data_IF_101888796348
#
_entry.id   IF_101888796348
#
_cell.length_a   1.000
_cell.length_b   1.000
_cell.length_c   1.000
_cell.angle_alpha   90.00
_cell.angle_beta   90.00
_cell.angle_gamma   90.00
#
_symmetry.space_group_name_H-M   'P 1'
#
loop_
_entity.id
_entity.type
_entity.pdbx_description
1 polymer ?
#
# COMPACT_ATOMS: atom_id res chain seq x y z
N UNK A 1 -4.66 9.59 9.03
CA UNK A 1 -4.39 8.92 7.85
C UNK A 1 -3.23 9.28 6.61
N UNK A 2 -2.46 8.86 6.33
CA UNK A 2 -1.42 9.53 5.82
C UNK A 2 -1.85 9.81 4.58
N UNK A 3 -1.62 11.00 4.02
CA UNK A 3 -1.60 11.76 2.81
C UNK A 3 -0.77 10.77 1.77
N UNK A 4 -1.12 10.74 0.53
CA UNK A 4 -0.42 9.66 -0.71
C UNK A 4 0.62 10.03 -0.63
N UNK A 5 1.50 11.73 -0.58
CA UNK A 5 2.39 12.44 -0.80
C UNK A 5 3.64 11.65 0.67
N UNK A 6 3.06 11.57 1.76
CA UNK A 6 3.34 10.82 3.06
C UNK A 6 3.70 9.23 2.83
N UNK A 7 2.77 8.82 2.16
CA UNK A 7 2.78 7.37 2.25
C UNK A 7 4.29 7.26 0.97
N UNK A 8 3.88 8.03 -0.25
CA UNK A 8 4.93 7.60 -1.03
C UNK A 8 6.57 7.68 -0.45
N UNK A 9 6.84 8.98 0.34
CA UNK A 9 7.76 9.15 0.62
C UNK A 9 8.49 7.55 1.72
N UNK A 10 7.61 7.07 2.31
CA UNK A 10 7.44 5.85 2.98
C UNK A 10 8.13 4.44 2.01
N UNK A 11 7.40 4.78 1.25
CA UNK A 11 7.37 3.58 0.42
C UNK A 11 8.76 3.64 -0.61
N UNK A 12 9.43 4.77 -1.06
CA UNK A 12 10.65 5.21 -1.63
C UNK A 12 11.57 4.98 -1.09
N UNK A 13 11.54 5.13 0.27
CA UNK A 13 12.73 4.97 1.47
C UNK A 13 12.94 4.04 2.17
N UNK A 14 11.62 2.45 1.83
CA UNK A 14 11.48 1.48 2.27
C UNK A 14 12.53 0.81 1.64
N UNK A 15 13.80 -0.46 1.90
CA UNK A 15 14.03 -1.48 0.99
C UNK A 15 13.91 -2.40 0.95
N UNK A 16 13.78 -3.10 -0.12
CA UNK A 16 13.91 -4.29 -0.73
C UNK A 16 12.08 -4.35 -1.25
N UNK A 17 11.29 -5.86 -0.55
CA UNK A 17 9.90 -5.31 -1.40
C UNK A 17 8.93 -5.72 -0.27
N UNK A 18 8.75 -4.12 0.52
CA UNK A 18 7.40 -3.99 1.04
C UNK A 18 6.30 -4.39 0.88
N UNK A 19 5.49 -4.98 1.74
CA UNK A 19 3.83 -5.28 1.35
C UNK A 19 3.16 -3.66 2.41
N UNK A 20 2.13 -3.73 1.41
CA UNK A 20 0.89 -2.51 2.18
C UNK A 20 -0.25 -3.00 2.08
N UNK A 21 -0.54 -3.42 3.24
CA UNK A 21 -2.53 -3.93 3.35
C UNK A 21 -2.93 -2.76 3.21
N UNK A 22 -4.47 -2.13 2.28
CA UNK A 22 -4.94 -1.38 2.36
C UNK A 22 -6.28 -1.59 2.43
N UNK A 23 -7.21 -0.98 3.60
CA UNK A 23 -8.11 -1.60 4.38
C UNK A 23 -8.92 -0.35 3.57
N UNK A 24 -10.31 -0.48 2.88
CA UNK A 24 -10.96 0.66 2.87
C UNK A 24 -12.16 0.73 3.56
N UNK A 25 -12.46 2.19 3.98
CA UNK A 25 -13.60 2.40 5.41
C UNK A 25 -15.08 1.74 4.15
N UNK A 26 -16.11 0.92 4.79
CA UNK A 26 -17.43 -0.01 4.36
C UNK A 26 -16.88 -0.46 3.58
N UNK A 27 -15.62 -1.29 3.19
CA UNK A 27 -15.20 -2.27 2.42
C UNK A 27 -15.12 -3.38 2.61
N UNK A 28 -15.18 -4.86 2.56
CA UNK A 28 -15.25 -6.16 3.01
C UNK A 28 -14.13 -6.71 2.35
N UNK A 29 -13.65 -6.10 1.01
CA UNK A 29 -12.35 -6.85 0.31
C UNK A 29 -11.47 -5.73 0.91
N UNK A 30 -9.93 -6.10 0.88
CA UNK A 30 -9.03 -5.79 0.83
C UNK A 30 -7.41 -5.97 -0.07
N UNK A 31 -6.67 -5.35 0.00
CA UNK A 31 -6.28 -5.02 -1.38
C UNK A 31 -4.39 -4.65 -0.60
N UNK A 32 -3.40 -4.74 -1.96
CA UNK A 32 -2.01 -5.15 -1.11
C UNK A 32 -1.41 -4.47 -2.18
N UNK A 33 -0.35 -3.29 -2.07
CA UNK A 33 0.64 -2.34 -2.64
C UNK A 33 1.75 -3.67 -2.36
N UNK A 34 2.27 -4.18 -3.16
CA UNK A 34 3.99 -4.47 -2.85
C UNK A 34 5.13 -3.78 -4.07
N UNK A 35 6.31 -3.71 -3.58
CA UNK A 35 7.14 -2.66 -4.18
C UNK A 35 7.89 -3.72 -4.65
N UNK A 36 8.43 -3.98 -5.59
CA UNK A 36 9.72 -4.13 -6.53
C UNK A 36 10.59 -3.19 -6.93
N UNK A 37 11.91 -3.44 -7.02
CA UNK A 37 12.99 -2.86 -7.51
C UNK A 37 12.99 -2.20 -8.92
N UNK A 38 11.59 -2.58 -9.49
CA UNK A 38 11.27 -2.28 -11.10
C UNK A 38 9.72 -1.72 -11.10
N UNK A 39 9.18 -2.54 -10.35
CA UNK A 39 7.83 -2.21 -10.75
C UNK A 39 7.23 -1.77 -9.43
N UNK A 40 5.61 -1.71 -9.60
CA UNK A 40 4.61 -1.98 -8.11
C UNK A 40 3.77 -3.08 -8.45
N UNK A 41 3.50 -4.05 -7.52
CA UNK A 41 1.93 -4.31 -7.53
C UNK A 41 0.90 -3.94 -7.47
N UNK A 42 -0.80 -4.51 -6.99
CA UNK A 42 -1.67 -4.14 -6.72
C UNK A 42 -2.27 -5.56 -6.55
N UNK A 43 -3.26 -5.72 -5.66
CA UNK A 43 -4.07 -6.94 -5.93
C UNK A 43 -5.00 -7.01 -4.54
N UNK A 44 -5.71 -8.19 -4.75
CA UNK A 44 -7.18 -8.50 -3.56
C UNK A 44 -6.06 -8.98 -2.42
N UNK A 45 -6.02 -8.79 -1.31
CA UNK A 45 -5.57 -9.52 -0.08
C UNK A 45 -6.65 -11.08 0.32
N UNK A 46 -5.77 -12.51 0.15
CA UNK A 46 -6.85 -13.56 0.48
C UNK A 46 -7.45 -13.93 -0.34
N UNK A 47 -7.74 -13.56 -1.43
CA UNK A 47 -8.41 -14.28 -2.92
C UNK A 47 -8.02 -15.72 -2.88
N UNK A 48 -8.84 -16.67 -2.70
CA UNK A 48 -8.63 -17.96 -3.04
C UNK A 48 -8.93 -18.54 -4.61
N UNK A 49 -9.28 -17.28 -5.25
CA UNK A 49 -9.95 -17.16 -6.69
C UNK A 49 -8.32 -17.28 -7.72
N UNK A 50 -7.33 -16.92 -7.30
CA UNK A 50 -5.96 -16.45 -8.03
C UNK A 50 -5.81 -15.14 -7.64
N UNK A 51 -4.23 -14.60 -7.20
CA UNK A 51 -3.76 -13.48 -6.40
C UNK A 51 -3.89 -12.53 -7.40
N UNK A 52 -4.49 -12.60 -9.02
CA UNK A 52 -4.77 -11.51 -9.43
C UNK A 52 -4.20 -10.56 -9.61
N UNK A 53 -2.53 -10.75 -9.54
CA UNK A 53 -1.53 -9.40 -9.13
C UNK A 53 -1.40 -8.51 -10.52
N UNK A 54 -1.68 -7.50 -10.57
CA UNK A 54 -1.47 -6.27 -11.49
C UNK A 54 -0.33 -5.58 -11.45
N UNK A 55 0.20 -5.83 -12.50
CA UNK A 55 1.36 -4.80 -12.16
C UNK A 55 1.60 -3.48 -12.90
N UNK A 56 1.92 -2.30 -12.52
CA UNK A 56 2.28 -1.17 -12.89
C UNK A 56 3.77 -0.90 -12.65
N UNK A 57 4.24 0.35 -13.85
CA UNK A 57 5.62 0.19 -13.81
C UNK A 57 6.06 1.37 -12.76
N UNK A 58 4.84 2.31 -11.75
CA UNK A 58 5.51 2.87 -10.90
C UNK A 58 4.37 3.06 -9.96
N UNK A 59 4.41 3.70 -8.37
CA UNK A 59 3.47 3.91 -7.26
C UNK A 59 2.40 4.95 -8.19
N UNK A 60 3.09 6.07 -9.08
CA UNK A 60 2.27 6.96 -9.40
C UNK A 60 1.43 6.72 -10.75
N UNK A 61 1.79 5.52 -11.10
CA UNK A 61 0.94 5.14 -12.30
C UNK A 61 -0.46 4.46 -11.56
N UNK A 62 0.02 3.30 -10.59
CA UNK A 62 -1.27 2.36 -10.25
C UNK A 62 -1.96 3.30 -9.51
N UNK A 63 -1.66 4.83 -8.68
CA UNK A 63 -2.42 5.89 -7.95
C UNK A 63 -3.36 6.37 -8.85
N UNK A 64 -3.06 6.60 -10.00
CA UNK A 64 -4.17 7.19 -11.15
C UNK A 64 -4.73 6.76 -12.07
N UNK A 65 -4.73 4.57 -12.26
CA UNK A 65 -5.05 3.72 -12.59
C UNK A 65 -6.72 3.48 -12.03
N UNK A 66 -7.43 2.87 -12.90
CA UNK A 66 -8.83 2.50 -12.78
C UNK A 66 -8.02 0.76 -12.27
N UNK A 67 -7.88 0.44 -11.63
CA UNK A 67 -7.45 -0.77 -11.10
C UNK A 67 -8.64 -1.84 -10.32
N UNK A 68 -8.13 -2.78 -9.85
CA UNK A 68 -8.84 -4.18 -9.43
C UNK A 68 -9.72 -3.76 -8.63
N UNK A 69 -11.24 -4.30 -8.74
CA UNK A 69 -12.67 -3.63 -8.83
C UNK A 69 -12.66 -2.44 -9.07
N UNK A 70 -12.13 -2.25 -10.38
CA UNK A 70 -12.61 -0.42 -10.57
C UNK A 70 -12.05 0.67 -9.66
N UNK A 71 -11.33 0.47 -8.30
CA UNK A 71 -10.06 1.09 -7.99
C UNK A 71 -9.56 2.10 -8.41
N UNK A 72 -9.53 3.34 -8.31
CA UNK A 72 -8.20 4.40 -8.68
C UNK A 72 -8.23 4.87 -7.50
N UNK A 73 -6.94 4.69 -6.78
CA UNK A 73 -6.32 5.44 -5.80
C UNK A 73 -6.49 6.73 -5.28
N UNK A 74 -6.42 7.52 -6.32
CA UNK A 74 -6.21 8.91 -6.27
C UNK A 74 -7.76 8.97 -5.67
N UNK A 75 -8.53 8.93 -6.32
CA UNK A 75 -10.13 8.86 -6.27
C UNK A 75 -10.35 8.49 -4.56
N UNK A 76 -10.07 7.06 -4.04
CA UNK A 76 -10.34 6.47 -2.99
C UNK A 76 -9.63 6.84 -1.63
N UNK A 77 -7.90 7.62 -2.02
CA UNK A 77 -7.16 7.42 -0.87
C UNK A 77 -7.66 8.36 0.33
N UNK A 78 -8.60 9.54 0.09
CA UNK A 78 -9.22 9.49 1.27
C UNK A 78 -10.38 8.91 2.14
N UNK A 79 -10.56 7.41 1.86
CA UNK A 79 -11.56 6.42 2.24
C UNK A 79 -10.81 5.22 2.52
N UNK A 80 -9.18 5.66 2.48
CA UNK A 80 -8.73 4.44 3.88
C UNK A 80 -8.97 4.30 4.90
N UNK A 81 -8.77 3.21 5.69
CA UNK A 81 -8.90 3.97 6.92
C UNK A 81 -8.02 2.87 7.90
N UNK A 82 -7.14 1.86 7.22
CA UNK A 82 -5.57 1.52 7.49
C UNK A 82 -4.49 1.32 6.80
N UNK A 83 -3.57 1.06 6.95
CA UNK A 83 -2.33 1.15 5.66
C UNK A 83 -1.54 0.05 7.29
N UNK A 84 -1.76 -1.20 6.86
CA UNK A 84 -0.23 -2.50 7.26
C UNK A 84 0.68 -2.51 7.05
N UNK A 85 1.82 -2.28 7.28
CA UNK A 85 3.17 -2.44 6.33
C UNK A 85 3.50 -3.74 7.36
N UNK A 86 3.89 -4.38 6.06
CA UNK A 86 4.49 -6.26 6.24
C UNK A 86 3.68 -6.68 7.57
N UNK A 87 2.73 -6.81 7.11
CA UNK A 87 1.62 -7.60 7.75
C UNK A 87 1.53 -7.42 9.43
N UNK A 88 2.23 -6.40 9.83
CA UNK A 88 3.06 -6.32 10.97
C UNK A 88 2.30 -5.12 11.79
N UNK A 89 2.42 -4.10 10.78
CA UNK A 89 2.62 -2.59 12.01
C UNK A 89 1.29 -1.62 11.42
N UNK A 90 0.73 -1.03 11.72
CA UNK A 90 -0.68 -0.23 11.27
C UNK A 90 0.17 1.05 11.08
N UNK A 91 0.41 2.30 10.01
CA UNK A 91 0.65 3.01 9.94
C UNK A 91 -0.18 4.00 10.05
N UNK A 92 -1.27 3.87 10.37
CA UNK A 92 -2.14 4.98 10.56
C UNK A 92 -2.07 5.37 12.43
N UNK A 93 -1.25 4.39 13.14
CA UNK A 93 -0.89 4.46 14.10
C UNK A 93 0.63 4.88 14.77
N UNK A 94 0.93 6.47 15.17
CA UNK A 94 2.43 6.82 15.19
C UNK A 94 3.47 5.76 15.46
N UNK A 95 3.00 5.80 16.52
CA UNK A 95 4.27 4.41 17.60
C UNK A 95 4.51 3.46 16.57
N UNK A 96 3.43 2.62 15.90
CA UNK A 96 3.63 1.90 15.19
C UNK A 96 4.67 2.01 12.90
N UNK A 97 3.96 3.11 13.30
CA UNK A 97 4.57 4.13 12.21
C UNK A 97 6.14 4.33 12.34
N UNK A 98 6.98 4.73 13.28
CA UNK A 98 7.83 4.75 13.69
C UNK A 98 8.86 3.43 13.84
N UNK A 99 8.35 2.52 14.51
CA UNK A 99 8.42 0.83 14.44
C UNK A 99 8.52 0.39 12.99
N UNK A 100 8.30 0.61 12.25
CA UNK A 100 7.86 0.61 10.54
C UNK A 100 9.43 0.68 9.76
N UNK A 101 9.61 2.00 10.08
CA UNK A 101 10.56 3.05 9.93
C UNK A 101 11.96 2.34 10.09
N UNK A 102 12.06 2.26 11.45
CA UNK A 102 13.33 1.68 12.20
C UNK A 102 13.03 -0.23 11.29
N UNK A 103 11.81 -0.84 11.23
CA UNK A 103 12.46 -1.92 10.88
C UNK A 103 13.00 -1.68 9.28
N UNK A 104 12.13 -1.09 8.73
CA UNK A 104 12.51 -1.05 7.14
C UNK A 104 14.03 -0.17 6.85
N UNK A 105 14.52 0.37 7.63
CA UNK A 105 16.02 0.93 8.02
C UNK A 105 15.22 2.93 7.18
N UNK A 106 14.51 3.20 6.74
CA UNK A 106 13.66 4.21 6.57
C UNK A 106 14.17 5.94 7.73
N UNK A 107 14.92 6.55 7.04
CA UNK A 107 15.39 8.08 7.47
C UNK A 107 14.79 8.80 6.46
N UNK A 108 13.51 9.39 7.08
CA UNK A 108 13.00 10.75 6.63
C UNK A 108 13.20 12.25 6.78
#
# INVERSE_FOLDING_TARGET
>A
MLSFEEFTSIYDAAQGEPEFEIYFMNQTKTYMIIKYDDHVSFQRSGANDGSGEYVYPSLEELYQTESVDGICLRDKWGNIETIIGDGTYDLSIPEELESFMVFRNIHL
#
